data_IF_164894281437
#
_entry.id   IF_164894281437
#
_cell.length_a   1.000
_cell.length_b   1.000
_cell.length_c   1.000
_cell.angle_alpha   90.00
_cell.angle_beta   90.00
_cell.angle_gamma   90.00
#
_symmetry.space_group_name_H-M   'P 1'
#
loop_
_entity.id
_entity.type
_entity.pdbx_description
1 polymer ?
#
# COMPACT_ATOMS: atom_id res chain seq x y z
N UNK A 1 55.07 -24.95 160.58
CA UNK A 1 55.03 -25.87 159.34
C UNK A 1 54.27 -26.40 158.96
N UNK A 2 52.67 -26.03 159.04
CA UNK A 2 51.83 -26.82 159.02
C UNK A 2 50.97 -26.31 157.76
N UNK A 3 51.04 -24.69 157.77
CA UNK A 3 50.62 -24.47 156.52
C UNK A 3 51.04 -24.18 154.96
N UNK A 4 52.02 -24.47 155.11
CA UNK A 4 52.93 -24.55 153.49
C UNK A 4 52.64 -25.57 152.73
N UNK A 5 52.61 -26.70 153.47
CA UNK A 5 52.14 -28.05 153.14
C UNK A 5 50.73 -28.14 152.31
N UNK A 6 50.09 -27.12 153.35
CA UNK A 6 48.28 -27.17 152.87
C UNK A 6 48.09 -26.13 151.38
N UNK A 7 49.08 -25.43 151.51
CA UNK A 7 48.82 -24.69 150.41
C UNK A 7 49.59 -24.96 148.99
N UNK A 8 50.85 -25.64 149.57
CA UNK A 8 51.45 -26.71 147.71
C UNK A 8 50.44 -27.68 147.55
N UNK A 9 49.45 -28.44 148.43
CA UNK A 9 48.21 -29.14 147.61
C UNK A 9 47.32 -28.51 146.73
N UNK A 10 46.97 -27.00 147.62
CA UNK A 10 45.84 -26.10 147.33
C UNK A 10 46.18 -25.71 145.58
N UNK A 11 47.15 -25.57 145.70
CA UNK A 11 48.13 -24.94 144.24
C UNK A 11 48.30 -25.98 142.86
N UNK A 12 48.83 -27.41 143.55
CA UNK A 12 48.68 -28.22 142.86
C UNK A 12 47.81 -28.67 142.55
N UNK A 13 46.26 -28.70 143.35
CA UNK A 13 45.26 -28.63 142.79
C UNK A 13 44.28 -27.49 141.70
N UNK A 14 44.62 -26.61 141.94
CA UNK A 14 44.40 -25.26 140.96
C UNK A 14 45.44 -25.16 139.56
N UNK A 15 46.50 -26.03 139.73
CA UNK A 15 47.18 -26.29 138.51
C UNK A 15 46.65 -27.68 137.73
N UNK A 16 46.25 -28.31 138.46
CA UNK A 16 45.56 -29.43 137.23
C UNK A 16 44.19 -29.62 136.85
N UNK A 17 43.70 -28.07 137.68
CA UNK A 17 41.73 -27.71 136.90
C UNK A 17 42.56 -26.97 135.83
N UNK A 18 43.28 -26.08 135.69
CA UNK A 18 44.09 -25.04 134.75
C UNK A 18 44.05 -25.70 133.86
N UNK A 19 44.99 -26.56 134.16
CA UNK A 19 45.86 -27.67 132.77
C UNK A 19 44.96 -28.51 132.09
N UNK A 20 43.56 -28.87 133.02
CA UNK A 20 42.81 -29.89 132.29
C UNK A 20 41.64 -29.19 131.42
N UNK A 21 41.17 -28.24 131.91
CA UNK A 21 39.65 -27.23 131.80
C UNK A 21 39.95 -26.27 131.04
N UNK A 22 41.07 -25.21 131.14
CA UNK A 22 41.48 -23.94 130.69
C UNK A 22 42.59 -24.11 129.36
N UNK A 23 43.81 -25.30 129.43
CA UNK A 23 44.18 -25.14 128.34
C UNK A 23 44.08 -25.68 127.52
N UNK A 24 43.33 -26.68 127.17
CA UNK A 24 42.60 -27.06 126.18
C UNK A 24 41.72 -26.20 125.19
N UNK A 25 40.95 -25.54 126.03
CA UNK A 25 40.11 -24.09 125.91
C UNK A 25 40.80 -23.15 124.73
N UNK A 26 41.61 -22.83 125.69
CA UNK A 26 42.20 -21.98 124.90
C UNK A 26 43.05 -22.49 123.80
N UNK A 27 44.14 -23.42 123.92
CA UNK A 27 44.99 -24.37 122.58
C UNK A 27 43.62 -23.91 121.62
N UNK A 28 42.70 -24.98 122.15
CA UNK A 28 41.48 -25.09 120.38
C UNK A 28 41.30 -23.70 120.09
N UNK A 29 41.08 -22.33 120.83
CA UNK A 29 40.91 -21.50 120.25
C UNK A 29 42.14 -20.66 119.37
N UNK A 30 43.11 -20.95 120.32
CA UNK A 30 44.28 -20.19 119.17
C UNK A 30 44.33 -21.01 118.40
N UNK A 31 43.89 -22.34 118.09
CA UNK A 31 44.01 -23.61 116.72
C UNK A 31 42.83 -22.70 115.66
N UNK A 32 42.20 -22.36 116.08
CA UNK A 32 41.12 -22.17 115.36
C UNK A 32 41.30 -20.96 114.81
N UNK A 33 41.68 -19.97 115.46
CA UNK A 33 42.17 -18.80 115.05
C UNK A 33 43.28 -18.69 113.99
N UNK A 34 44.17 -19.99 114.15
CA UNK A 34 45.48 -20.50 113.51
C UNK A 34 45.04 -20.77 111.93
N UNK A 35 44.22 -22.04 112.26
CA UNK A 35 43.39 -22.57 110.95
C UNK A 35 42.88 -21.52 109.83
N UNK A 36 41.75 -20.81 110.90
CA UNK A 36 41.20 -19.30 109.89
C UNK A 36 41.44 -18.41 109.18
N UNK A 37 43.35 -18.15 110.09
CA UNK A 37 44.06 -17.24 109.50
C UNK A 37 44.98 -17.91 108.01
N UNK A 38 44.95 -19.51 108.55
CA UNK A 38 45.57 -19.88 107.30
C UNK A 38 44.67 -20.40 106.03
N UNK A 39 43.44 -20.73 106.30
CA UNK A 39 42.26 -20.37 104.89
C UNK A 39 41.73 -19.25 104.64
N UNK A 40 42.08 -18.04 105.24
CA UNK A 40 41.97 -16.63 104.74
C UNK A 40 42.98 -16.43 103.95
N UNK A 41 44.08 -16.69 104.57
CA UNK A 41 45.32 -16.84 103.69
C UNK A 41 45.77 -17.61 102.62
N UNK A 42 45.08 -18.81 102.48
CA UNK A 42 44.52 -19.99 101.89
C UNK A 42 43.75 -19.63 100.37
N UNK A 43 42.76 -19.10 100.66
CA UNK A 43 41.80 -18.48 99.87
C UNK A 43 41.77 -17.30 99.26
N UNK A 44 42.72 -16.15 100.25
CA UNK A 44 43.26 -15.19 99.64
C UNK A 44 44.52 -15.74 98.48
N UNK A 45 45.32 -16.51 98.46
CA UNK A 45 46.31 -16.37 97.40
C UNK A 45 45.18 -17.82 96.48
N UNK A 46 43.93 -18.29 96.42
CA UNK A 46 42.94 -18.83 95.54
C UNK A 46 42.83 -17.67 94.64
N UNK A 47 42.23 -16.78 95.15
CA UNK A 47 41.37 -15.60 94.86
C UNK A 47 42.56 -14.66 93.77
N UNK A 48 43.68 -14.40 94.22
CA UNK A 48 44.82 -13.60 93.43
C UNK A 48 44.90 -14.67 92.64
N UNK A 49 44.82 -16.04 92.46
CA UNK A 49 45.11 -16.60 91.04
C UNK A 49 44.08 -16.38 90.47
N UNK A 50 43.46 -16.56 90.77
CA UNK A 50 42.16 -16.62 89.80
C UNK A 50 41.72 -15.51 89.24
N UNK A 51 42.18 -14.39 90.10
CA UNK A 51 42.19 -12.78 89.68
C UNK A 51 43.52 -12.57 88.75
N UNK A 52 44.00 -13.28 88.91
CA UNK A 52 45.61 -13.47 88.12
C UNK A 52 45.54 -13.93 86.72
N UNK A 53 44.74 -15.36 86.88
CA UNK A 53 44.16 -16.25 85.67
C UNK A 53 43.27 -15.37 84.66
N UNK A 54 42.17 -14.62 84.97
CA UNK A 54 41.41 -14.74 84.75
C UNK A 54 41.24 -12.83 83.95
N UNK A 55 42.71 -12.31 84.29
CA UNK A 55 43.42 -10.93 83.95
C UNK A 55 43.86 -11.22 82.63
N UNK A 56 44.91 -12.50 82.56
CA UNK A 56 45.41 -13.46 81.71
C UNK A 56 45.00 -13.75 80.85
N UNK A 57 43.66 -14.56 81.12
CA UNK A 57 42.54 -15.14 79.80
C UNK A 57 42.02 -13.38 78.94
N UNK A 58 41.71 -12.00 80.05
CA UNK A 58 40.86 -11.62 79.30
C UNK A 58 42.44 -10.52 78.66
N UNK A 59 43.32 -10.40 78.89
CA UNK A 59 44.74 -9.92 78.20
C UNK A 59 44.76 -10.71 77.08
N UNK A 60 44.22 -11.86 77.16
CA UNK A 60 44.82 -12.50 76.09
C UNK A 60 43.82 -12.74 74.88
N UNK A 61 42.62 -12.58 75.56
CA UNK A 61 41.28 -12.21 74.51
C UNK A 61 41.41 -10.88 73.76
N UNK A 62 41.94 -9.54 74.50
CA UNK A 62 41.89 -8.42 74.03
C UNK A 62 43.05 -8.17 73.10
N UNK A 63 43.78 -9.30 73.04
CA UNK A 63 44.82 -9.41 71.74
C UNK A 63 44.48 -9.81 70.83
N UNK A 64 43.84 -11.41 71.10
CA UNK A 64 43.30 -11.91 70.01
C UNK A 64 42.08 -11.62 69.42
N UNK A 65 41.15 -10.63 70.10
CA UNK A 65 39.97 -9.38 69.51
C UNK A 65 40.95 -8.61 68.58
N UNK A 66 42.24 -7.64 69.09
CA UNK A 66 42.64 -7.19 67.70
C UNK A 66 43.12 -7.54 66.80
N UNK A 67 44.05 -8.87 67.17
CA UNK A 67 44.58 -9.58 65.80
C UNK A 67 43.37 -10.08 64.89
N UNK A 68 41.96 -10.56 65.53
CA UNK A 68 41.01 -10.85 64.62
C UNK A 68 40.43 -9.38 63.68
N UNK A 69 40.55 -8.34 64.39
CA UNK A 69 39.93 -7.22 64.01
C UNK A 69 41.54 -6.53 63.02
N UNK A 70 42.65 -6.39 63.38
CA UNK A 70 43.37 -6.34 62.02
C UNK A 70 43.10 -7.13 60.90
N UNK A 71 42.84 -7.89 61.54
CA UNK A 71 42.63 -9.55 59.91
C UNK A 71 41.50 -9.01 59.19
N UNK A 72 40.32 -8.19 59.74
CA UNK A 72 38.93 -8.16 59.24
C UNK A 72 39.25 -7.18 58.75
N UNK A 73 39.91 -5.98 58.90
CA UNK A 73 40.41 -5.17 58.29
C UNK A 73 41.34 -5.20 56.59
N UNK A 74 42.12 -5.89 57.28
CA UNK A 74 42.73 -6.11 55.53
C UNK A 74 42.59 -6.87 54.96
N UNK A 75 40.87 -7.79 55.56
CA UNK A 75 40.54 -8.64 54.38
C UNK A 75 39.41 -7.37 53.57
N UNK A 76 38.73 -6.38 54.02
CA UNK A 76 38.01 -5.58 54.05
C UNK A 76 38.57 -4.37 53.17
N UNK A 77 40.07 -4.47 52.94
CA UNK A 77 40.90 -3.41 52.38
C UNK A 77 40.51 -3.93 50.98
N UNK A 78 41.47 -5.56 51.09
CA UNK A 78 41.77 -6.10 50.13
C UNK A 78 40.20 -6.33 48.69
N UNK A 79 39.18 -6.67 49.66
CA UNK A 79 37.81 -6.61 49.26
C UNK A 79 37.77 -5.16 48.41
N UNK A 80 37.74 -4.24 49.01
CA UNK A 80 37.63 -2.80 48.48
C UNK A 80 38.25 -2.53 46.72
N UNK A 81 39.90 -3.41 47.66
CA UNK A 81 40.41 -3.00 45.60
C UNK A 81 39.94 -3.88 44.82
N UNK A 82 39.61 -4.73 45.28
CA UNK A 82 38.22 -6.17 44.51
C UNK A 82 37.19 -5.62 43.91
N UNK A 83 36.74 -5.23 44.50
CA UNK A 83 35.71 -4.29 43.97
C UNK A 83 36.11 -2.71 43.15
N UNK A 84 36.90 -2.11 43.48
CA UNK A 84 37.46 -1.02 42.94
C UNK A 84 37.86 -1.42 41.64
N UNK A 85 38.75 -2.38 41.48
CA UNK A 85 39.26 -3.47 40.16
C UNK A 85 38.03 -4.03 38.95
N UNK A 86 36.84 -4.31 39.33
CA UNK A 86 35.98 -4.68 39.06
C UNK A 86 34.84 -3.69 38.79
N UNK A 87 34.61 -2.75 39.21
CA UNK A 87 33.94 -1.82 38.95
C UNK A 87 34.51 -0.85 37.55
N UNK A 88 36.16 -0.49 38.22
CA UNK A 88 36.79 -0.14 36.64
C UNK A 88 36.66 -1.05 35.41
N UNK A 89 36.90 -2.07 35.65
CA UNK A 89 36.35 -3.69 34.73
C UNK A 89 34.88 -3.09 33.62
N UNK A 90 34.42 -3.22 34.58
CA UNK A 90 33.07 -2.96 34.21
C UNK A 90 32.49 -1.84 33.31
N UNK A 91 33.13 -0.10 34.03
CA UNK A 91 33.33 1.02 33.54
C UNK A 91 33.30 0.90 32.36
N UNK A 92 34.99 0.55 32.17
CA UNK A 92 35.71 0.04 30.97
C UNK A 92 34.97 -0.57 29.61
N UNK A 93 34.11 -2.01 30.31
CA UNK A 93 33.24 -2.86 29.11
C UNK A 93 32.48 -1.86 28.48
N UNK A 94 31.52 -0.78 29.85
CA UNK A 94 30.17 -0.26 29.31
C UNK A 94 30.95 0.84 28.39
N UNK A 95 32.30 1.37 28.71
CA UNK A 95 32.20 2.26 27.71
C UNK A 95 32.72 1.64 26.30
N UNK A 96 33.23 0.94 26.03
CA UNK A 96 33.33 0.03 24.81
C UNK A 96 32.23 -0.38 23.98
N UNK A 97 30.95 -0.55 24.71
CA UNK A 97 29.58 -0.52 24.62
C UNK A 97 29.24 0.55 23.94
N UNK A 98 29.46 1.96 24.62
CA UNK A 98 28.67 3.21 24.05
C UNK A 98 29.63 3.26 23.51
N UNK A 99 30.43 3.32 22.60
CA UNK A 99 31.70 3.97 21.96
C UNK A 99 31.75 2.28 20.81
N UNK A 100 31.43 1.48 20.94
CA UNK A 100 30.68 0.73 19.67
C UNK A 100 29.31 0.82 19.44
N UNK A 101 28.63 0.96 19.95
CA UNK A 101 27.51 1.65 19.72
C UNK A 101 27.10 2.54 19.32
N UNK A 102 27.43 3.80 19.56
CA UNK A 102 28.09 4.98 19.08
C UNK A 102 28.81 4.67 17.44
N UNK A 103 29.50 4.38 17.22
CA UNK A 103 30.20 3.85 15.63
C UNK A 103 29.31 3.31 14.61
N UNK A 104 28.05 2.77 15.45
CA UNK A 104 27.36 1.49 14.10
C UNK A 104 26.59 3.13 14.22
N UNK A 105 25.96 3.69 15.08
CA UNK A 105 25.24 4.59 15.12
C UNK A 105 25.59 5.61 14.09
N UNK A 106 26.85 6.59 13.80
CA UNK A 106 27.19 7.34 12.77
C UNK A 106 27.74 6.87 11.65
N UNK A 107 27.53 5.68 11.80
CA UNK A 107 27.84 4.70 10.71
C UNK A 107 26.27 4.55 9.40
N UNK A 108 25.07 4.58 10.05
CA UNK A 108 23.77 4.92 9.73
C UNK A 108 23.71 6.20 9.53
N UNK A 109 24.13 7.10 10.49
CA UNK A 109 23.96 8.55 9.78
C UNK A 109 24.52 8.71 8.83
N UNK A 110 25.85 8.29 8.68
CA UNK A 110 26.16 8.79 7.06
C UNK A 110 25.68 8.12 5.79
N UNK A 111 25.62 6.92 6.06
CA UNK A 111 24.44 6.19 5.20
C UNK A 111 23.12 6.88 4.72
N UNK A 112 22.57 7.28 5.55
CA UNK A 112 21.34 8.04 5.66
C UNK A 112 21.70 10.03 5.00
N UNK A 113 22.83 10.29 5.49
CA UNK A 113 23.14 11.75 4.97
C UNK A 113 23.34 11.15 3.17
N UNK A 114 23.71 10.32 2.95
CA UNK A 114 24.76 9.65 1.73
C UNK A 114 23.01 9.79 0.56
N UNK A 115 22.23 9.19 1.43
CA UNK A 115 20.86 8.71 0.48
C UNK A 115 20.39 9.69 0.20
N UNK A 116 20.39 10.72 1.04
CA UNK A 116 19.48 12.17 1.18
C UNK A 116 20.59 13.15 -0.04
N UNK A 117 21.73 13.10 -0.12
CA UNK A 117 22.53 13.92 -0.62
C UNK A 117 22.17 13.06 -1.76
N UNK A 118 22.27 11.94 -2.43
CA UNK A 118 22.18 11.53 -3.70
C UNK A 118 20.68 11.81 -4.16
N UNK A 119 19.34 11.43 -3.25
CA UNK A 119 18.15 12.08 -3.55
C UNK A 119 18.11 13.30 -4.08
N UNK A 120 18.69 13.90 -3.38
CA UNK A 120 18.43 15.70 -3.74
C UNK A 120 19.64 16.41 -4.99
N UNK A 121 20.56 15.74 -5.11
CA UNK A 121 20.99 15.65 -6.15
C UNK A 121 20.39 14.99 -7.36
N UNK A 122 20.13 13.96 -7.13
CA UNK A 122 19.15 13.47 -8.17
C UNK A 122 17.55 13.89 -8.88
N UNK A 123 17.36 14.75 -8.21
CA UNK A 123 16.35 15.83 -8.16
C UNK A 123 16.58 17.07 -8.65
N UNK A 124 17.54 17.71 -8.66
CA UNK A 124 18.03 19.03 -8.62
C UNK A 124 18.99 18.79 -10.72
N UNK A 125 19.15 17.18 -10.64
CA UNK A 125 19.89 16.81 -12.02
C UNK A 125 18.85 16.67 -12.75
N UNK A 126 17.42 16.22 -12.49
CA UNK A 126 16.48 16.34 -13.46
C UNK A 126 15.76 17.36 -13.61
N UNK A 127 15.59 18.34 -12.78
CA UNK A 127 15.16 19.53 -12.84
C UNK A 127 15.94 20.49 -14.10
N UNK A 128 16.99 20.44 -13.69
CA UNK A 128 18.38 20.76 -14.73
C UNK A 128 17.93 20.25 -16.03
N UNK A 129 18.05 19.10 -16.16
CA UNK A 129 17.45 17.67 -17.77
C UNK A 129 15.95 18.80 -18.15
N UNK A 130 14.99 18.27 -16.80
CA UNK A 130 13.65 19.42 -17.63
C UNK A 130 13.81 20.57 -18.66
N UNK A 131 14.71 21.51 -17.79
CA UNK A 131 14.92 23.12 -18.22
C UNK A 131 15.53 23.10 -19.69
N UNK A 132 16.87 22.05 -19.87
CA UNK A 132 17.91 21.95 -20.86
C UNK A 132 16.70 21.22 -21.94
N UNK A 133 15.97 20.20 -21.64
CA UNK A 133 14.90 19.69 -22.47
C UNK A 133 14.15 20.65 -22.91
N UNK A 134 13.26 21.66 -22.13
CA UNK A 134 11.87 22.74 -22.01
C UNK A 134 12.73 23.97 -23.40
N UNK A 135 14.28 24.03 -23.56
CA UNK A 135 14.90 24.90 -24.15
C UNK A 135 15.52 24.03 -25.58
N UNK A 136 15.55 22.80 -25.49
CA UNK A 136 15.68 22.63 -26.88
C UNK A 136 13.93 21.78 -27.36
N UNK A 137 13.15 21.69 -26.72
CA UNK A 137 11.84 21.51 -27.57
C UNK A 137 11.27 22.75 -27.97
N UNK A 138 12.13 24.02 -27.78
CA UNK A 138 11.53 25.17 -28.29
C UNK A 138 11.76 25.50 -29.51
N UNK A 139 12.75 24.97 -30.01
CA UNK A 139 13.10 24.61 -31.76
C UNK A 139 12.47 23.63 -32.27
N UNK A 140 11.59 24.02 -33.39
CA UNK A 140 10.56 23.03 -34.18
C UNK A 140 11.61 22.31 -35.03
N UNK A 141 12.70 21.93 -35.44
CA UNK A 141 13.84 21.31 -35.73
C UNK A 141 14.15 20.10 -34.78
N UNK A 142 13.92 20.29 -33.53
CA UNK A 142 14.44 19.77 -32.33
C UNK A 142 13.22 18.81 -32.36
N UNK A 143 12.39 19.05 -32.58
CA UNK A 143 10.97 18.76 -31.98
C UNK A 143 10.29 17.96 -33.51
N UNK A 144 10.77 18.33 -34.75
CA UNK A 144 10.57 17.22 -35.81
C UNK A 144 11.41 16.04 -35.60
N UNK A 145 12.79 16.15 -35.36
CA UNK A 145 13.90 15.11 -35.26
C UNK A 145 13.25 14.13 -34.28
N UNK A 146 12.54 14.64 -33.15
CA UNK A 146 11.73 13.87 -31.79
C UNK A 146 10.84 12.69 -32.33
N UNK A 147 10.02 13.62 -33.51
CA UNK A 147 9.12 12.92 -33.78
C UNK A 147 9.26 11.96 -34.70
N UNK A 148 10.37 12.42 -35.49
CA UNK A 148 11.19 11.19 -36.63
C UNK A 148 11.48 10.13 -36.22
N UNK A 149 12.13 10.09 -35.11
CA UNK A 149 13.20 9.44 -34.28
C UNK A 149 11.67 8.17 -33.68
N UNK A 150 10.73 8.70 -33.19
CA UNK A 150 9.52 8.17 -32.56
C UNK A 150 8.67 7.05 -33.55
N UNK A 151 8.92 7.77 -34.60
CA UNK A 151 8.27 7.09 -35.71
C UNK A 151 9.00 5.96 -35.78
N UNK A 152 10.09 6.06 -36.35
CA UNK A 152 11.00 4.97 -36.75
C UNK A 152 11.46 3.64 -35.96
N UNK A 153 10.90 4.24 -34.42
CA UNK A 153 10.57 3.31 -33.02
C UNK A 153 9.30 3.04 -33.71
N UNK A 154 8.44 3.36 -34.13
CA UNK A 154 7.17 2.39 -33.99
C UNK A 154 6.70 1.48 -35.12
N UNK A 155 7.67 2.17 -36.54
CA UNK A 155 7.63 1.54 -37.47
C UNK A 155 8.30 0.03 -36.99
N UNK A 156 9.55 0.13 -36.59
CA UNK A 156 10.44 -1.21 -35.98
C UNK A 156 9.63 -2.35 -35.18
N UNK A 157 8.65 -1.84 -34.30
CA UNK A 157 7.45 -2.40 -33.86
C UNK A 157 6.24 -3.15 -34.09
N UNK A 158 5.89 -2.53 -35.31
CA UNK A 158 4.39 -2.57 -35.84
C UNK A 158 4.73 -3.55 -36.89
N UNK A 159 5.15 -5.07 -36.59
CA UNK A 159 5.64 -6.19 -37.70
C UNK A 159 4.34 -7.36 -37.82
N UNK A 160 3.03 -6.42 -37.45
CA UNK A 160 1.77 -7.79 -37.51
C UNK A 160 0.92 -6.17 -38.04
N UNK A 161 0.44 -7.31 -39.23
CA UNK A 161 -0.41 -6.35 -39.99
C UNK A 161 -1.83 -6.82 -39.49
N UNK A 162 -2.60 -6.07 -37.97
CA UNK A 162 -3.79 -6.66 -37.62
C UNK A 162 -4.77 -5.75 -38.15
N UNK A 163 -5.65 -6.87 -38.33
CA UNK A 163 -6.78 -6.14 -39.07
C UNK A 163 -7.60 -5.70 -37.95
N UNK A 164 -7.48 -4.09 -38.14
CA UNK A 164 -8.30 -3.14 -37.37
C UNK A 164 -10.04 -3.96 -37.61
N UNK A 165 -10.74 -4.37 -36.53
CA UNK A 165 -12.05 -4.49 -36.56
C UNK A 165 -12.68 -3.01 -36.37
N UNK A 166 -13.44 -2.94 -37.12
CA UNK A 166 -13.94 -1.18 -37.40
C UNK A 166 -14.67 -1.29 -36.17
N UNK A 167 -14.63 -0.10 -35.00
CA UNK A 167 -15.33 -0.21 -34.10
C UNK A 167 -17.26 -0.29 -33.86
N UNK A 168 -17.85 -0.03 -35.14
CA UNK A 168 -18.65 -1.34 -35.21
C UNK A 168 -19.32 -2.12 -35.38
N UNK A 169 -18.07 -3.55 -36.05
CA UNK A 169 -18.53 -4.58 -35.72
C UNK A 169 -18.09 -5.09 -34.08
N UNK A 170 -17.24 -4.81 -33.36
CA UNK A 170 -16.61 -5.19 -31.89
C UNK A 170 -17.49 -5.37 -31.27
N UNK A 171 -18.52 -4.15 -31.05
CA UNK A 171 -19.53 -4.51 -29.78
C UNK A 171 -20.34 -5.47 -30.36
N UNK A 172 -20.42 -6.03 -31.64
CA UNK A 172 -21.24 -6.83 -31.87
C UNK A 172 -21.25 -8.45 -31.98
N UNK A 173 -22.42 -9.41 -31.22
CA UNK A 173 -21.96 -10.85 -31.27
C UNK A 173 -21.73 -11.41 -32.52
N UNK A 174 -21.45 -12.66 -32.10
CA UNK A 174 -21.19 -13.96 -33.57
C UNK A 174 -22.08 -13.70 -34.75
N UNK A 175 -23.34 -13.78 -34.34
CA UNK A 175 -24.45 -14.15 -35.29
C UNK A 175 -24.76 -12.84 -35.98
N UNK A 176 -24.77 -11.33 -35.26
CA UNK A 176 -24.62 -9.97 -35.96
C UNK A 176 -23.56 -9.94 -36.33
N UNK A 177 -22.42 -10.37 -36.35
CA UNK A 177 -21.03 -10.16 -37.05
C UNK A 177 -21.02 -10.85 -38.70
N UNK A 178 -21.58 -11.77 -38.72
CA UNK A 178 -21.63 -12.88 -39.56
C UNK A 178 -23.12 -12.41 -40.24
N UNK A 179 -24.14 -11.68 -40.34
CA UNK A 179 -25.44 -11.23 -40.86
C UNK A 179 -24.76 -9.78 -41.44
N UNK A 180 -23.95 -9.14 -40.76
CA UNK A 180 -23.24 -7.94 -41.14
C UNK A 180 -22.48 -7.48 -42.32
N UNK A 181 -21.53 -9.05 -41.79
CA UNK A 181 -20.38 -9.09 -43.21
C UNK A 181 -21.13 -9.48 -44.46
N UNK A 182 -21.89 -10.57 -44.52
CA UNK A 182 -23.41 -11.54 -45.33
C UNK A 182 -23.33 -9.77 -46.13
N UNK A 183 -24.11 -9.06 -45.11
CA UNK A 183 -24.82 -7.87 -45.86
C UNK A 183 -23.89 -6.82 -46.69
N UNK A 184 -23.18 -6.52 -45.90
CA UNK A 184 -22.43 -5.78 -46.20
C UNK A 184 -21.33 -5.94 -47.81
N UNK A 185 -21.50 -6.99 -48.12
CA UNK A 185 -20.79 -8.27 -49.25
C UNK A 185 -21.78 -8.03 -50.45
N UNK A 186 -23.22 -8.16 -49.93
CA UNK A 186 -24.42 -7.83 -50.59
C UNK A 186 -24.37 -6.13 -51.02
N UNK A 187 -24.22 -5.44 -49.72
CA UNK A 187 -23.89 -4.13 -50.44
C UNK A 187 -22.93 -3.50 -51.54
N UNK A 188 -21.73 -4.29 -51.34
CA UNK A 188 -20.49 -4.25 -52.17
C UNK A 188 -20.95 -4.38 -53.73
N UNK A 189 -21.73 -5.65 -53.82
CA UNK A 189 -22.13 -6.04 -55.05
C UNK A 189 -23.24 -5.28 -55.94
N UNK A 190 -24.32 -4.35 -55.26
CA UNK A 190 -25.13 -3.46 -55.43
C UNK A 190 -24.67 -2.03 -55.34
N UNK A 191 -23.40 -1.75 -54.55
CA UNK A 191 -23.08 -0.17 -54.54
C UNK A 191 -22.14 -0.18 -55.70
N UNK A 192 -21.55 -1.32 -56.38
CA UNK A 192 -20.67 -1.19 -57.23
C UNK A 192 -21.03 -0.94 -58.59
N UNK A 193 -22.15 -0.99 -58.70
CA UNK A 193 -22.98 -0.74 -60.23
C UNK A 193 -23.51 0.75 -60.36
N UNK A 194 -23.65 1.38 -58.77
CA UNK A 194 -24.14 2.72 -58.62
C UNK A 194 -23.38 4.24 -59.02
N UNK A 195 -23.85 4.70 -59.81
CA UNK A 195 -23.43 5.86 -59.65
C UNK A 195 -23.83 7.07 -58.39
N UNK A 196 -23.10 8.20 -58.44
CA UNK A 196 -23.60 9.24 -57.83
C UNK A 196 -24.94 9.48 -56.97
N UNK A 197 -25.70 9.60 -58.41
CA UNK A 197 -26.93 9.71 -57.98
C UNK A 197 -28.01 8.88 -57.14
N UNK A 198 -27.70 7.59 -58.09
CA UNK A 198 -27.82 6.50 -57.32
C UNK A 198 -27.83 5.62 -55.88
N UNK A 199 -26.40 6.36 -55.65
CA UNK A 199 -25.39 6.45 -54.23
C UNK A 199 -26.33 6.76 -53.20
N UNK A 200 -26.67 8.15 -53.34
CA UNK A 200 -27.70 9.11 -52.58
C UNK A 200 -28.87 9.11 -52.37
N UNK A 201 -29.61 8.75 -53.60
CA UNK A 201 -30.99 7.95 -53.26
C UNK A 201 -31.12 6.47 -52.77
N UNK A 202 -29.81 6.19 -52.29
CA UNK A 202 -29.87 4.44 -51.69
C UNK A 202 -29.65 4.83 -50.05
N UNK A 203 -28.57 5.61 -49.84
CA UNK A 203 -28.65 6.54 -48.49
C UNK A 203 -29.74 7.30 -47.81
N UNK A 204 -30.25 7.83 -48.74
CA UNK A 204 -31.73 8.62 -48.17
C UNK A 204 -32.72 7.65 -47.51
N UNK A 205 -32.90 6.76 -48.69
CA UNK A 205 -34.13 5.63 -48.70
C UNK A 205 -33.58 4.78 -46.94
N UNK A 206 -32.74 4.35 -47.05
CA UNK A 206 -31.92 3.53 -46.12
C UNK A 206 -32.07 4.22 -44.67
N UNK A 207 -31.64 5.83 -44.73
CA UNK A 207 -32.32 6.14 -43.67
C UNK A 207 -33.66 6.27 -43.30
N UNK A 208 -34.22 6.74 -44.14
CA UNK A 208 -35.91 6.29 -44.55
C UNK A 208 -36.57 4.97 -43.59
N UNK A 209 -35.55 3.97 -44.38
CA UNK A 209 -36.09 2.65 -43.35
C UNK A 209 -35.70 2.61 -42.08
N UNK A 210 -34.48 2.90 -41.72
CA UNK A 210 -34.29 3.02 -40.40
C UNK A 210 -35.20 4.10 -39.58
N UNK A 211 -35.49 5.17 -40.11
CA UNK A 211 -36.25 5.89 -38.93
C UNK A 211 -37.57 5.15 -38.98
N UNK A 212 -38.15 4.48 -40.60
CA UNK A 212 -39.34 4.06 -39.94
C UNK A 212 -39.67 2.71 -38.60
N UNK A 213 -38.35 2.46 -38.53
CA UNK A 213 -38.02 1.11 -37.80
C UNK A 213 -37.69 1.43 -36.39
N UNK A 214 -37.41 2.83 -36.16
CA UNK A 214 -36.97 3.28 -35.09
C UNK A 214 -38.36 3.84 -34.66
N UNK A 215 -39.16 4.36 -35.44
CA UNK A 215 -40.36 4.76 -34.81
C UNK A 215 -41.65 4.01 -34.72
N UNK A 216 -41.61 2.49 -35.39
CA UNK A 216 -42.06 1.64 -35.29
C UNK A 216 -41.73 0.27 -34.78
N UNK A 217 -41.45 0.82 -33.40
CA UNK A 217 -40.20 -0.79 -32.73
C UNK A 217 -41.15 -2.33 -32.72
N UNK A 218 -42.34 -2.54 -32.64
CA UNK A 218 -43.01 -3.50 -33.05
C UNK A 218 -42.88 -3.82 -34.28
N UNK A 219 -42.98 -2.97 -35.49
CA UNK A 219 -42.35 -3.68 -36.74
C UNK A 219 -40.84 -4.46 -36.70
N UNK A 220 -40.01 -3.18 -36.21
CA UNK A 220 -38.59 -3.75 -36.16
C UNK A 220 -37.94 -4.92 -35.02
N UNK A 221 -38.77 -5.39 -34.28
CA UNK A 221 -38.91 -6.62 -33.77
C UNK A 221 -39.42 -7.57 -34.05
N UNK A 222 -40.50 -7.47 -35.05
CA UNK A 222 -40.90 -8.49 -35.98
C UNK A 222 -40.03 -9.05 -36.98
N UNK A 223 -39.60 -8.11 -37.20
CA UNK A 223 -38.49 -8.32 -38.62
C UNK A 223 -37.25 -8.58 -37.94
N UNK A 224 -36.52 -8.22 -36.95
CA UNK A 224 -34.95 -8.73 -36.06
C UNK A 224 -35.32 -9.94 -35.67
N UNK A 225 -36.32 -10.55 -35.38
CA UNK A 225 -36.65 -11.94 -34.70
C UNK A 225 -35.61 -13.05 -35.38
N UNK A 226 -35.25 -13.50 -34.74
CA UNK A 226 -33.77 -14.59 -35.53
C UNK A 226 -35.46 -15.91 -35.66
N UNK A 227 -35.49 -16.61 -36.76
CA UNK A 227 -36.40 -17.33 -37.44
C UNK A 227 -35.39 -18.66 -38.05
N UNK A 228 -35.72 -20.00 -38.67
CA UNK A 228 -35.25 -20.09 -39.75
C UNK A 228 -36.17 -20.53 -41.21
N UNK A 229 -37.07 -19.93 -41.13
CA UNK A 229 -37.44 -19.60 -42.18
C UNK A 229 -37.85 -18.03 -42.27
N UNK A 230 -37.03 -17.33 -42.88
CA UNK A 230 -37.09 -16.04 -43.14
C UNK A 230 -38.25 -15.08 -43.89
N UNK A 231 -39.12 -16.24 -44.84
CA UNK A 231 -39.96 -15.90 -46.18
C UNK A 231 -41.17 -15.09 -45.40
N UNK A 232 -41.18 -15.23 -43.85
CA UNK A 232 -42.83 -14.29 -44.44
C UNK A 232 -42.35 -13.09 -43.36
N UNK A 233 -41.20 -13.13 -43.03
CA UNK A 233 -40.26 -11.35 -42.66
C UNK A 233 -40.19 -10.40 -43.81
N UNK A 234 -39.53 -11.74 -44.92
CA UNK A 234 -38.90 -10.74 -46.12
C UNK A 234 -40.43 -10.56 -47.01
N UNK A 235 -41.62 -11.37 -47.01
CA UNK A 235 -42.99 -10.84 -47.85
C UNK A 235 -43.44 -10.02 -47.04
N UNK A 236 -43.40 -9.35 -45.47
CA UNK A 236 -43.97 -8.40 -44.98
C UNK A 236 -43.05 -6.72 -45.26
N UNK A 237 -41.58 -7.01 -45.42
CA UNK A 237 -40.81 -5.90 -45.81
C UNK A 237 -41.15 -5.63 -47.01
N UNK A 238 -41.10 -6.41 -48.26
CA UNK A 238 -41.58 -6.22 -49.52
C UNK A 238 -42.89 -5.73 -49.92
N UNK A 239 -44.25 -5.64 -48.63
CA UNK A 239 -45.31 -5.49 -48.70
C UNK A 239 -45.35 -3.51 -48.42
N UNK A 240 -44.75 -3.76 -47.50
CA UNK A 240 -44.53 -2.34 -46.76
C UNK A 240 -43.64 -1.56 -47.39
N UNK A 241 -42.57 -1.67 -48.55
CA UNK A 241 -41.58 -1.28 -48.97
C UNK A 241 -41.95 -0.94 -50.30
N UNK A 242 -42.59 -1.79 -50.99
CA UNK A 242 -42.85 -2.15 -52.68
C UNK A 242 -42.99 -0.71 -52.99
N UNK A 243 -42.48 -0.13 -53.80
CA UNK A 243 -43.53 1.31 -54.58
C UNK A 243 -42.79 2.26 -53.41
N UNK A 244 -42.33 2.65 -52.63
CA UNK A 244 -41.75 3.63 -51.65
C UNK A 244 -40.80 3.47 -51.55
N UNK A 245 -39.56 2.50 -52.13
CA UNK A 245 -37.92 2.48 -52.18
C UNK A 245 -37.35 2.16 -53.75
N UNK A 246 -36.16 2.46 -53.93
CA UNK A 246 -35.88 1.73 -55.26
C UNK A 246 -35.53 0.11 -54.85
N UNK A 247 -35.45 -0.41 -56.17
CA UNK A 247 -35.52 -2.13 -56.41
C UNK A 247 -34.06 -2.56 -55.46
N UNK A 248 -33.14 -1.49 -55.59
CA UNK A 248 -31.74 -1.58 -55.27
C UNK A 248 -31.87 -1.66 -53.63
N UNK A 249 -32.56 -0.94 -53.12
CA UNK A 249 -32.76 -0.73 -51.49
C UNK A 249 -34.02 -1.77 -50.90
N UNK A 250 -34.40 -2.05 -51.94
CA UNK A 250 -35.69 -3.44 -51.15
C UNK A 250 -34.75 -4.63 -51.26
N UNK A 251 -33.63 -4.63 -52.23
CA UNK A 251 -33.44 -6.12 -52.41
C UNK A 251 -32.10 -5.68 -50.80
N UNK A 252 -31.67 -5.11 -50.35
CA UNK A 252 -30.43 -5.22 -49.52
C UNK A 252 -31.28 -5.18 -48.17
N UNK A 253 -32.83 -4.67 -48.04
CA UNK A 253 -33.85 -4.85 -46.96
C UNK A 253 -34.04 -6.55 -46.49
N UNK A 254 -34.83 -6.37 -47.95
CA UNK A 254 -34.79 -8.34 -48.33
C UNK A 254 -33.53 -9.20 -47.16
N UNK A 255 -32.10 -8.60 -47.84
CA UNK A 255 -31.30 -9.97 -47.19
C UNK A 255 -31.09 -9.18 -45.70
N UNK A 256 -30.93 -7.59 -45.47
CA UNK A 256 -31.21 -8.01 -43.98
C UNK A 256 -31.18 -8.40 -43.15
N UNK A 257 -33.17 -8.47 -43.30
CA UNK A 257 -34.50 -8.84 -42.64
C UNK A 257 -34.38 -10.43 -42.99
N UNK A 258 -33.52 -11.16 -43.94
CA UNK A 258 -33.22 -12.46 -43.91
C UNK A 258 -32.52 -13.23 -43.15
N UNK A 259 -31.33 -12.33 -42.57
CA UNK A 259 -30.39 -12.51 -41.90
C UNK A 259 -30.86 -13.09 -40.31
N UNK A 260 -29.86 -13.53 -39.53
CA UNK A 260 -30.21 -13.76 -37.85
C UNK A 260 -29.60 -12.76 -37.41
N UNK A 261 -30.12 -11.91 -36.46
CA UNK A 261 -29.43 -10.46 -35.75
C UNK A 261 -29.44 -11.31 -33.91
N UNK A 262 -28.50 -10.79 -33.38
CA UNK A 262 -28.28 -11.19 -31.93
C UNK A 262 -29.45 -10.45 -30.97
N UNK A 263 -29.67 -8.80 -31.36
CA UNK A 263 -30.87 -8.20 -30.64
C UNK A 263 -31.31 -7.42 -31.35
N UNK A 264 -32.54 -7.18 -31.10
CA UNK A 264 -33.54 -6.53 -32.05
C UNK A 264 -32.80 -4.86 -32.65
N UNK A 265 -32.01 -4.38 -32.08
CA UNK A 265 -31.31 -3.42 -32.06
C UNK A 265 -30.40 -3.32 -33.21
N UNK A 266 -29.69 -4.70 -33.60
CA UNK A 266 -28.85 -4.90 -34.29
C UNK A 266 -29.31 -4.81 -36.05
N UNK A 267 -30.80 -4.97 -36.14
CA UNK A 267 -31.02 -4.81 -37.78
C UNK A 267 -30.99 -3.39 -37.75
N UNK A 268 -31.29 -2.64 -37.28
CA UNK A 268 -31.68 -1.39 -37.17
C UNK A 268 -30.20 -0.81 -37.52
N UNK A 269 -29.42 -1.00 -36.73
CA UNK A 269 -27.82 -0.73 -36.34
C UNK A 269 -27.27 -0.85 -37.81
N UNK A 270 -27.36 -2.36 -38.38
CA UNK A 270 -27.16 -3.11 -40.32
C UNK A 270 -27.45 -2.17 -40.95
N UNK A 271 -28.53 -1.72 -40.92
CA UNK A 271 -28.95 -0.67 -42.36
C UNK A 271 -28.92 0.75 -41.97
N UNK A 272 -28.83 1.36 -40.60
CA UNK A 272 -27.76 2.43 -40.54
C UNK A 272 -26.49 2.84 -40.90
N UNK A 273 -25.78 1.50 -40.67
CA UNK A 273 -24.08 0.93 -41.34
C UNK A 273 -24.66 1.25 -42.76
N UNK A 274 -25.19 0.52 -43.38
CA UNK A 274 -24.99 0.50 -44.79
C UNK A 274 -25.68 1.80 -45.33
N UNK A 275 -26.55 2.36 -44.31
CA UNK A 275 -26.47 4.07 -45.48
C UNK A 275 -25.14 4.97 -45.12
N UNK A 276 -24.62 4.84 -43.98
CA UNK A 276 -23.63 5.54 -43.93
C UNK A 276 -22.43 5.27 -44.90
N UNK A 277 -22.19 3.32 -45.51
CA UNK A 277 -21.71 2.85 -46.68
C UNK A 277 -22.14 3.48 -47.69
N UNK A 278 -23.19 3.60 -48.08
CA UNK A 278 -23.82 3.90 -49.31
C UNK A 278 -22.94 5.90 -49.26
N UNK A 279 -23.00 6.82 -48.64
CA UNK A 279 -22.52 7.58 -48.57
C UNK A 279 -20.66 7.96 -48.77
N UNK A 280 -20.16 7.17 -47.97
CA UNK A 280 -19.22 6.72 -48.00
C UNK A 280 -18.51 6.27 -49.44
N UNK A 281 -19.07 5.77 -50.22
CA UNK A 281 -19.22 4.46 -51.38
C UNK A 281 -19.63 6.12 -52.18
N UNK A 282 -20.33 7.24 -52.23
CA UNK A 282 -20.92 8.47 -52.73
C UNK A 282 -19.72 9.06 -53.06
N UNK A 283 -18.49 9.89 -52.14
CA UNK A 283 -17.36 10.19 -51.67
C UNK A 283 -16.39 9.58 -52.36
N UNK A 284 -16.07 8.16 -52.16
CA UNK A 284 -15.25 7.52 -52.65
C UNK A 284 -15.41 7.64 -54.38
N UNK A 285 -16.31 7.17 -55.15
CA UNK A 285 -16.58 7.58 -56.40
C UNK A 285 -16.25 9.09 -57.27
N UNK A 286 -16.98 9.81 -56.22
CA UNK A 286 -16.19 11.23 -56.31
C UNK A 286 -15.15 11.87 -56.06
N UNK A 287 -14.22 11.17 -55.74
CA UNK A 287 -12.67 11.91 -54.97
C UNK A 287 -12.72 12.10 -54.11
N UNK A 288 -13.95 12.62 -53.09
CA UNK A 288 -13.91 13.01 -52.30
C UNK A 288 -13.78 12.71 -50.78
N UNK A 289 -12.75 11.21 -50.91
CA UNK A 289 -12.21 10.65 -49.24
C UNK A 289 -12.00 11.60 -48.90
N UNK A 290 -10.91 12.05 -49.17
CA UNK A 290 -9.46 12.60 -48.11
C UNK A 290 -10.42 13.99 -47.52
N UNK A 291 -11.40 14.61 -48.51
CA UNK A 291 -11.74 15.59 -47.83
C UNK A 291 -13.03 15.28 -46.66
N UNK A 292 -13.63 14.38 -46.75
CA UNK A 292 -14.56 13.87 -45.95
C UNK A 292 -14.09 13.41 -44.66
N UNK A 293 -12.85 12.45 -44.77
CA UNK A 293 -12.29 12.41 -43.52
C UNK A 293 -11.48 13.68 -43.14
N UNK A 294 -10.72 14.07 -43.48
CA UNK A 294 -10.60 15.34 -42.76
C UNK A 294 -11.83 16.06 -41.84
N UNK A 295 -12.74 16.41 -42.30
CA UNK A 295 -13.86 17.55 -41.56
C UNK A 295 -14.76 16.32 -40.97
N UNK A 296 -14.60 15.24 -41.42
CA UNK A 296 -15.57 14.52 -39.91
C UNK A 296 -14.31 14.25 -38.66
N UNK A 297 -13.00 14.23 -39.25
CA UNK A 297 -12.02 14.35 -38.27
C UNK A 297 -12.14 15.88 -37.41
N UNK A 298 -11.68 16.25 -38.27
CA UNK A 298 -12.35 18.07 -37.55
C UNK A 298 -13.36 18.26 -36.26
N UNK A 299 -14.13 17.51 -37.25
CA UNK A 299 -15.76 18.21 -36.47
C UNK A 299 -15.45 17.05 -35.37
N UNK A 300 -14.87 15.54 -35.24
CA UNK A 300 -14.62 14.94 -33.71
C UNK A 300 -14.21 15.71 -33.16
N UNK A 301 -12.82 16.05 -33.16
CA UNK A 301 -12.24 17.29 -32.55
C UNK A 301 -12.74 18.58 -32.19
N UNK A 302 -14.04 19.30 -32.65
CA UNK A 302 -14.58 20.24 -32.25
C UNK A 302 -15.68 19.48 -31.06
N UNK A 303 -16.04 18.82 -31.67
CA UNK A 303 -17.05 18.22 -30.57
C UNK A 303 -15.98 17.62 -29.00
N UNK A 304 -15.49 17.24 -29.35
CA UNK A 304 -14.45 16.98 -27.72
C UNK A 304 -13.75 18.00 -27.24
N UNK A 305 -13.55 19.35 -28.14
CA UNK A 305 -13.58 20.39 -27.57
C UNK A 305 -14.57 21.03 -27.16
N UNK A 306 -15.61 20.78 -27.36
CA UNK A 306 -17.34 21.65 -26.87
C UNK A 306 -18.01 20.23 -26.39
N UNK A 307 -18.14 20.12 -25.24
CA UNK A 307 -19.21 18.89 -24.45
C UNK A 307 -19.97 19.57 -24.20
N UNK A 308 -20.60 20.71 -24.28
CA UNK A 308 -22.03 21.39 -24.05
C UNK A 308 -22.39 21.12 -25.78
N UNK A 309 -21.82 21.40 -26.58
CA UNK A 309 -22.46 20.87 -27.78
C UNK A 309 -23.13 19.45 -27.97
N UNK A 310 -21.71 18.55 -27.70
CA UNK A 310 -22.12 17.45 -27.99
C UNK A 310 -23.35 16.79 -27.08
N UNK A 311 -23.41 17.07 -25.44
CA UNK A 311 -24.72 16.75 -24.95
C UNK A 311 -26.07 17.13 -25.73
N UNK A 312 -25.76 18.09 -26.39
CA UNK A 312 -27.17 18.65 -26.84
C UNK A 312 -27.30 17.88 -28.18
N UNK A 313 -26.04 18.06 -28.76
CA UNK A 313 -26.80 16.68 -29.97
C UNK A 313 -26.89 15.37 -29.56
N UNK A 314 -26.44 14.75 -28.34
CA UNK A 314 -26.53 13.21 -28.03
C UNK A 314 -27.56 13.40 -27.22
N UNK A 315 -28.64 14.86 -27.37
CA UNK A 315 -29.79 14.55 -26.46
C UNK A 315 -31.26 13.80 -27.40
N UNK A 316 -30.90 12.72 -27.50
CA UNK A 316 -32.07 11.63 -28.30
C UNK A 316 -33.39 11.47 -27.40
N UNK A 317 -33.84 12.63 -26.11
CA UNK A 317 -35.23 12.64 -25.98
C UNK A 317 -35.46 14.14 -26.52
N UNK A 318 -34.70 15.09 -27.13
CA UNK A 318 -35.49 15.93 -27.75
C UNK A 318 -35.54 15.19 -29.00
N UNK A 319 -36.24 16.36 -30.05
CA UNK A 319 -36.51 16.62 -31.18
C UNK A 319 -35.78 16.07 -32.50
N UNK A 320 -35.45 15.61 -33.02
CA UNK A 320 -34.48 15.13 -34.26
C UNK A 320 -34.39 16.30 -34.67
N UNK A 321 -35.48 17.23 -35.35
CA UNK A 321 -35.11 18.59 -36.42
C UNK A 321 -34.74 19.33 -35.53
N UNK A 322 -34.91 19.49 -34.19
CA UNK A 322 -33.66 21.05 -33.63
C UNK A 322 -32.33 20.45 -33.29
N UNK A 323 -31.79 19.17 -33.35
CA UNK A 323 -30.49 18.49 -32.74
C UNK A 323 -30.09 18.81 -34.52
N UNK A 324 -30.75 18.33 -35.53
CA UNK A 324 -29.92 18.79 -36.94
C UNK A 324 -30.06 20.22 -36.85
N UNK A 325 -31.02 21.03 -37.09
CA UNK A 325 -31.05 22.19 -36.44
C UNK A 325 -30.17 22.92 -36.15
N UNK A 326 -29.55 22.58 -35.08
CA UNK A 326 -28.42 23.00 -33.99
C UNK A 326 -26.79 22.18 -35.35
N UNK A 327 -27.12 21.24 -35.46
CA UNK A 327 -25.59 20.71 -36.15
C UNK A 327 -25.52 21.64 -37.57
N UNK A 328 -26.65 21.71 -38.62
CA UNK A 328 -26.48 22.83 -39.52
C UNK A 328 -25.83 24.50 -38.92
N UNK A 329 -26.09 24.69 -37.81
CA UNK A 329 -25.38 26.26 -37.59
C UNK A 329 -24.07 25.95 -37.47
N UNK A 330 -23.84 24.91 -36.73
CA UNK A 330 -22.12 24.33 -36.41
C UNK A 330 -21.34 24.11 -38.04
N UNK A 331 -21.93 23.28 -38.57
CA UNK A 331 -21.71 23.06 -39.98
C UNK A 331 -21.46 24.74 -41.09
N UNK A 332 -22.74 24.99 -41.18
CA UNK A 332 -22.44 26.10 -42.10
C UNK A 332 -21.49 27.01 -41.55
N UNK A 333 -21.49 27.48 -40.58
CA UNK A 333 -19.59 28.14 -40.01
C UNK A 333 -18.89 27.22 -40.19
N UNK A 334 -18.62 26.12 -40.33
CA UNK A 334 -17.53 25.43 -40.38
C UNK A 334 -16.79 25.31 -42.23
N UNK A 335 -18.12 25.25 -43.05
CA UNK A 335 -17.98 25.20 -44.42
C UNK A 335 -17.78 23.47 -44.66
N UNK A 336 -18.78 22.87 -44.45
CA UNK A 336 -18.65 21.41 -44.54
C UNK A 336 -18.97 20.62 -46.11
N UNK A 337 -18.52 19.97 -46.46
CA UNK A 337 -19.04 19.13 -47.94
C UNK A 337 -20.16 18.71 -47.80
N UNK A 338 -20.98 18.43 -48.64
CA UNK A 338 -22.30 18.01 -48.90
C UNK A 338 -22.34 16.26 -48.27
N UNK A 339 -21.06 15.69 -48.56
CA UNK A 339 -21.07 14.23 -47.46
C UNK A 339 -20.67 14.05 -46.62
N UNK A 340 -19.96 14.98 -45.72
CA UNK A 340 -19.75 14.91 -44.54
C UNK A 340 -20.77 15.50 -43.90
N UNK A 341 -21.48 16.72 -44.29
CA UNK A 341 -22.50 17.19 -43.45
C UNK A 341 -23.58 16.61 -43.37
N UNK A 342 -24.14 15.34 -44.83
CA UNK A 342 -25.21 14.60 -44.83
C UNK A 342 -24.64 13.45 -44.04
N UNK A 343 -23.60 12.73 -43.92
CA UNK A 343 -23.13 11.56 -42.44
C UNK A 343 -23.50 12.28 -41.27
N UNK A 344 -23.00 13.44 -40.55
CA UNK A 344 -23.66 14.01 -39.47
C UNK A 344 -24.52 14.53 -39.50
N UNK A 345 -25.71 14.81 -40.48
CA UNK A 345 -27.17 14.71 -40.21
C UNK A 345 -27.88 13.71 -39.40
N UNK A 346 -27.40 12.21 -40.67
CA UNK A 346 -27.87 10.99 -40.51
C UNK A 346 -27.73 10.36 -39.05
N UNK A 347 -26.50 11.04 -38.72
CA UNK A 347 -25.71 10.36 -36.89
C UNK A 347 -26.37 10.78 -36.08
N UNK A 348 -26.63 12.10 -35.95
CA UNK A 348 -27.75 12.48 -35.16
C UNK A 348 -28.96 12.60 -35.02
N UNK A 349 -29.36 12.45 -36.08
CA UNK A 349 -30.96 12.05 -36.72
C UNK A 349 -31.35 11.08 -35.91
N UNK A 350 -30.51 9.46 -36.16
CA UNK A 350 -30.48 8.44 -35.69
C UNK A 350 -29.94 7.67 -34.76
N UNK A 351 -29.62 8.61 -33.87
CA UNK A 351 -28.94 8.69 -32.64
C UNK A 351 -30.30 8.03 -31.24
N UNK A 352 -29.43 7.02 -30.66
CA UNK A 352 -30.49 5.92 -30.07
C UNK A 352 -29.88 5.81 -28.48
N UNK A 353 -29.24 6.85 -27.84
CA UNK A 353 -28.44 6.58 -26.24
C UNK A 353 -27.19 5.95 -26.67
#
# INVERSE_FOLDING_TARGET
>A
MSTFIGQLIGFAVIVAILMKWVVPLVKGMMQKQQEAIRAALAESAEAEKKLADADAMHAKAVEDAKAAAAKVTEEAKHDSERIEAQLQEQAGLEAERIKSQGAQQLQMMRQQVIRQLRSGLGEQSVRKADELVRAHVADPAAQAATVDRFLDELDQMTSSETTIETGATARLRAASRDSLATLVGEFDTQAGRLREPGLTTLADELVSVAGLLISQPVLARHLARPTDDPAPKVRLAETLLSGKVDDHTLDLVRTAVSQRWSEESNLVDAIEHLARLALLKRAEVSDEVDEVEEQLFRFGRLLDDQPRLTALLSDYTAPSEGRIGLLNKVIDSAGANGTAAELLRQTVGLLRG
#
